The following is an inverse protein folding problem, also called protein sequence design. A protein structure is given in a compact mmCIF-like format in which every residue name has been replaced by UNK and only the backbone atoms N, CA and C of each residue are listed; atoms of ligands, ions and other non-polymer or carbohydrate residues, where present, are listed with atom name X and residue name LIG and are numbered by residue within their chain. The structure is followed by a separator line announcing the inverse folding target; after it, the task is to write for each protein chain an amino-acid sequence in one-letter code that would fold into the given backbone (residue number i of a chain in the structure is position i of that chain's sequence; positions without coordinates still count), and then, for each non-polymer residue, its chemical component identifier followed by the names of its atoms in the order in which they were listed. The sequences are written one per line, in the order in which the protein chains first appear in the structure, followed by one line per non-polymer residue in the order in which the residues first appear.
data_IF_914011823645
#
_entry.id   IF_914011823645
#
_cell.length_a   1.000
_cell.length_b   1.000
_cell.length_c   1.000
_cell.angle_alpha   90.00
_cell.angle_beta   90.00
_cell.angle_gamma   90.00
#
_symmetry.space_group_name_H-M   'P 1'
#
loop_
_entity.id
_entity.type
_entity.pdbx_description
1 polymer ?
#
# COMPACT_ATOMS: atom_id res chain seq x y z
N UNK A 1 -8.60 13.77 -36.03
CA UNK A 1 -7.23 14.07 -35.41
C UNK A 1 -7.69 13.43 -34.24
N UNK A 2 -7.41 12.34 -33.70
CA UNK A 2 -7.27 11.52 -32.92
C UNK A 2 -6.56 12.58 -31.22
N UNK A 3 -7.37 12.44 -30.07
CA UNK A 3 -7.22 12.80 -28.77
C UNK A 3 -6.21 12.29 -28.19
N UNK A 4 -5.12 11.08 -28.66
CA UNK A 4 -4.56 10.52 -27.28
C UNK A 4 -2.84 11.12 -27.99
N UNK A 5 -2.60 12.21 -28.06
CA UNK A 5 -0.92 12.60 -27.99
C UNK A 5 -0.60 13.14 -26.88
N UNK A 6 -1.71 13.61 -25.86
CA UNK A 6 -1.85 14.11 -24.72
C UNK A 6 -1.59 14.18 -23.66
N UNK A 7 -0.68 12.33 -23.22
CA UNK A 7 -0.41 12.02 -22.24
C UNK A 7 0.91 12.66 -22.37
N UNK A 8 0.95 14.12 -21.10
CA UNK A 8 2.20 14.78 -20.55
C UNK A 8 3.05 13.98 -20.17
N UNK A 9 4.33 13.42 -20.70
CA UNK A 9 5.03 12.58 -20.15
C UNK A 9 5.67 12.68 -19.02
N UNK A 10 5.75 14.07 -18.01
CA UNK A 10 6.24 14.45 -16.84
C UNK A 10 4.93 14.88 -16.08
N UNK A 11 3.93 13.64 -16.50
CA UNK A 11 2.79 14.49 -15.68
C UNK A 11 2.78 14.28 -14.22
N UNK A 12 3.57 12.64 -14.03
CA UNK A 12 3.78 11.95 -12.60
C UNK A 12 4.83 12.99 -11.80
N UNK A 13 5.70 13.99 -12.29
CA UNK A 13 6.33 14.30 -11.85
C UNK A 13 5.38 15.66 -10.93
N UNK A 14 4.40 16.31 -11.58
CA UNK A 14 3.68 17.24 -10.90
C UNK A 14 2.66 16.86 -10.36
N UNK A 15 2.40 15.66 -10.44
CA UNK A 15 1.20 15.10 -9.75
C UNK A 15 1.71 14.20 -8.07
N UNK A 16 3.37 14.00 -8.23
CA UNK A 16 3.78 13.42 -6.93
C UNK A 16 3.98 14.59 -5.79
N UNK A 17 4.65 15.73 -6.29
CA UNK A 17 4.64 16.64 -5.35
C UNK A 17 3.86 17.27 -4.61
N UNK A 18 2.37 17.55 -4.85
CA UNK A 18 1.49 17.91 -4.21
C UNK A 18 0.77 16.54 -3.39
N UNK A 19 0.75 15.65 -4.20
CA UNK A 19 -0.46 14.29 -3.49
C UNK A 19 1.10 13.85 -2.32
N UNK A 20 2.49 14.22 -2.14
CA UNK A 20 3.26 13.98 -1.11
C UNK A 20 3.13 15.10 0.00
N UNK A 21 2.67 16.23 -0.66
CA UNK A 21 2.53 16.99 0.71
C UNK A 21 0.84 16.86 1.23
N UNK A 22 0.17 16.80 0.64
CA UNK A 22 -1.48 16.27 0.74
C UNK A 22 -1.12 14.96 2.19
N UNK A 23 -0.50 13.65 1.68
CA UNK A 23 -0.41 12.60 2.32
C UNK A 23 -0.27 13.31 3.77
N UNK A 24 1.39 13.95 4.19
CA UNK A 24 2.36 13.75 5.16
C UNK A 24 1.37 15.22 5.90
N UNK A 25 -0.07 15.93 5.76
CA UNK A 25 -0.51 16.64 6.21
C UNK A 25 -0.76 16.35 7.61
N UNK A 26 -1.74 15.12 8.34
CA UNK A 26 -1.86 14.77 9.04
C UNK A 26 -0.58 14.52 10.00
N UNK A 27 0.40 14.08 9.64
CA UNK A 27 1.58 14.02 10.78
C UNK A 27 2.22 15.43 10.76
N UNK A 28 1.99 16.35 9.84
CA UNK A 28 2.64 17.72 10.25
C UNK A 28 1.30 18.30 11.21
N UNK A 29 0.51 18.21 11.13
CA UNK A 29 -0.67 18.52 11.71
C UNK A 29 -0.81 18.23 13.46
N UNK A 30 -0.20 16.96 13.41
CA UNK A 30 -0.37 16.21 14.65
C UNK A 30 0.78 16.91 16.10
N UNK A 31 1.82 17.25 14.60
CA UNK A 31 2.95 17.82 15.61
C UNK A 31 2.69 19.50 15.45
N UNK A 32 2.10 19.93 15.24
CA UNK A 32 1.23 21.92 15.75
C UNK A 32 0.83 20.78 16.72
N UNK A 33 0.22 20.54 17.02
CA UNK A 33 -0.23 19.69 18.16
C UNK A 33 -2.00 20.07 18.00
N UNK A 34 -2.56 20.01 16.53
CA UNK A 34 -3.75 19.48 16.35
C UNK A 34 -4.35 18.10 17.03
N UNK A 35 -5.60 18.44 17.11
CA UNK A 35 -6.07 16.71 18.14
C UNK A 35 -6.45 15.93 16.59
N UNK A 36 -5.60 14.61 17.32
CA UNK A 36 -5.53 13.65 16.70
C UNK A 36 -6.77 13.13 15.62
N UNK A 37 -7.48 13.29 15.49
CA UNK A 37 -9.04 12.88 14.95
C UNK A 37 -9.02 13.65 13.62
N UNK A 38 -8.61 14.99 14.14
CA UNK A 38 -8.91 16.19 13.31
C UNK A 38 -7.61 16.06 12.23
N UNK A 39 -6.12 15.87 12.72
CA UNK A 39 -5.23 15.60 12.50
C UNK A 39 -5.13 14.38 11.16
N UNK A 40 -6.00 13.70 11.79
CA UNK A 40 -6.15 12.70 10.43
C UNK A 40 -6.94 12.27 9.44
N UNK A 41 -8.54 13.26 9.74
CA UNK A 41 -9.30 13.46 8.74
C UNK A 41 -8.30 14.22 7.72
N UNK A 42 -7.43 15.11 8.10
CA UNK A 42 -6.94 16.07 7.36
C UNK A 42 -6.25 15.21 5.71
N UNK A 43 -6.37 13.92 5.80
CA UNK A 43 -5.72 13.02 4.65
C UNK A 43 -6.90 13.17 3.96
N UNK A 44 -8.20 13.29 4.29
CA UNK A 44 -9.03 12.68 3.11
C UNK A 44 -9.26 13.81 2.17
N UNK A 45 -8.04 14.91 2.67
CA UNK A 45 -7.56 16.60 1.41
C UNK A 45 -7.00 15.58 -0.01
N UNK A 46 -5.98 14.41 0.64
CA UNK A 46 -5.44 13.91 -0.18
C UNK A 46 -6.57 13.30 -1.55
N UNK A 47 -7.67 12.68 -1.40
CA UNK A 47 -8.71 12.30 -2.23
C UNK A 47 -9.15 13.44 -3.71
N UNK A 48 -9.71 14.14 -3.15
CA UNK A 48 -10.05 15.56 -3.92
C UNK A 48 -8.79 15.84 -4.63
N UNK A 49 -7.73 16.12 -4.20
CA UNK A 49 -6.69 16.65 -4.93
C UNK A 49 -6.05 15.04 -6.23
N UNK A 50 -5.73 13.78 -5.71
CA UNK A 50 -5.85 12.60 -6.44
C UNK A 50 -6.92 13.17 -7.37
N UNK A 51 -8.21 13.23 -7.62
CA UNK A 51 -9.05 13.11 -8.37
C UNK A 51 -8.63 14.47 -9.24
N UNK A 52 -8.64 15.32 -8.90
CA UNK A 52 -8.67 16.49 -9.89
C UNK A 52 -7.08 16.59 -10.73
N UNK A 53 -6.07 16.25 -9.93
CA UNK A 53 -4.80 15.72 -10.92
C UNK A 53 -4.98 14.58 -11.57
N UNK A 54 -5.31 13.25 -11.57
CA UNK A 54 -5.71 12.24 -12.41
C UNK A 54 -6.58 12.74 -13.58
N UNK A 55 -7.93 13.93 -13.25
CA UNK A 55 -8.69 13.82 -14.27
C UNK A 55 -8.03 14.57 -15.60
N UNK A 56 -6.95 15.78 -14.99
CA UNK A 56 -5.89 16.89 -15.77
C UNK A 56 -4.95 15.81 -16.66
N UNK A 57 -4.52 14.04 -16.13
CA UNK A 57 -3.80 13.10 -17.15
C UNK A 57 -3.55 13.05 -17.90
N UNK A 58 -4.99 13.22 -18.70
CA UNK A 58 -5.53 12.08 -19.86
C UNK A 58 -6.14 10.88 -19.67
N UNK A 59 -5.24 10.13 -19.32
CA UNK A 59 -6.58 8.68 -18.62
C UNK A 59 -7.65 8.80 -17.99
N UNK A 60 -7.59 9.95 -17.11
CA UNK A 60 -9.35 10.01 -16.35
C UNK A 60 -8.85 9.54 -14.91
N UNK A 61 -9.60 9.86 -14.03
CA UNK A 61 -9.12 10.10 -12.66
C UNK A 61 -8.47 8.89 -11.97
N UNK A 62 -9.30 7.95 -12.11
CA UNK A 62 -8.83 6.74 -11.39
C UNK A 62 -7.90 5.70 -12.09
N UNK A 63 -8.03 5.68 -13.65
CA UNK A 63 -6.89 4.92 -14.95
C UNK A 63 -5.80 5.63 -14.41
N UNK A 64 -5.74 7.12 -14.20
CA UNK A 64 -3.97 7.96 -14.40
C UNK A 64 -3.64 7.38 -12.62
N UNK A 65 -3.73 6.37 -11.62
CA UNK A 65 -3.23 5.30 -11.15
C UNK A 65 -3.43 3.90 -11.04
N UNK A 66 -3.72 3.99 -12.01
CA UNK A 66 -4.49 2.08 -12.30
C UNK A 66 -5.24 1.63 -11.07
N UNK A 67 -6.57 2.69 -11.25
CA UNK A 67 -7.73 1.96 -10.26
C UNK A 67 -8.76 1.80 -11.10
N UNK A 68 -8.46 1.96 -12.35
CA UNK A 68 -10.49 1.73 -13.22
C UNK A 68 -9.86 0.12 -13.06
N UNK A 69 -11.57 -0.11 -12.94
CA UNK A 69 -12.24 -1.50 -12.56
C UNK A 69 -12.15 -2.29 -13.98
N UNK A 70 -10.94 -2.70 -14.14
CA UNK A 70 -10.60 -3.59 -15.12
C UNK A 70 -9.97 -4.81 -14.95
N UNK A 71 -9.27 -5.88 -15.44
CA UNK A 71 -8.35 -6.83 -15.56
C UNK A 71 -9.03 -7.68 -13.69
N UNK A 72 -9.94 -7.86 -13.95
CA UNK A 72 -10.61 -8.36 -12.82
C UNK A 72 -10.07 -8.01 -11.38
N UNK A 73 -9.88 -6.64 -11.06
CA UNK A 73 -9.76 -5.63 -10.06
C UNK A 73 -10.37 -6.22 -8.78
N UNK A 74 -11.31 -6.32 -8.68
CA UNK A 74 -12.13 -7.01 -7.45
C UNK A 74 -11.78 -8.55 -6.99
N UNK A 75 -11.32 -9.36 -8.02
CA UNK A 75 -10.87 -10.27 -7.14
C UNK A 75 -9.66 -10.37 -6.82
N UNK A 76 -8.87 -9.85 -7.65
CA UNK A 76 -7.25 -9.39 -7.04
C UNK A 76 -7.07 -8.70 -5.89
N UNK A 77 -8.04 -7.94 -5.50
CA UNK A 77 -7.95 -6.81 -4.23
C UNK A 77 -8.82 -8.21 -3.07
N UNK A 78 -9.99 -8.79 -3.15
CA UNK A 78 -10.43 -9.93 -2.40
C UNK A 78 -9.20 -10.62 -2.25
N UNK A 79 -8.78 -11.15 -3.14
CA UNK A 79 -7.62 -12.30 -3.13
C UNK A 79 -6.22 -12.18 -2.36
N UNK A 80 -5.74 -10.83 -2.38
CA UNK A 80 -4.64 -10.58 -1.98
C UNK A 80 -5.03 -10.20 -0.54
N UNK A 81 -6.07 -9.44 -0.31
CA UNK A 81 -6.31 -9.20 1.16
C UNK A 81 -6.95 -10.25 2.28
N UNK A 82 -7.39 -11.25 1.20
CA UNK A 82 -7.14 -12.55 2.14
C UNK A 82 -5.61 -12.89 2.15
N UNK A 83 -4.93 -13.00 1.56
CA UNK A 83 -3.70 -13.42 1.22
C UNK A 83 -3.09 -12.73 3.06
N UNK A 84 -3.03 -11.66 2.60
CA UNK A 84 -2.45 -10.71 3.09
C UNK A 84 -2.89 -10.67 4.93
N UNK A 85 -4.52 -11.31 5.48
CA UNK A 85 -5.01 -11.54 6.41
C UNK A 85 -4.62 -12.56 7.04
N UNK A 86 -4.08 -13.65 6.14
CA UNK A 86 -3.56 -15.05 6.57
C UNK A 86 -2.10 -14.60 7.16
N UNK A 87 -1.33 -14.19 6.13
CA UNK A 87 0.34 -13.84 6.46
C UNK A 87 0.06 -13.23 7.44
N UNK A 88 -0.67 -12.11 7.99
CA UNK A 88 -0.67 -11.49 9.39
C UNK A 88 -1.22 -12.19 10.10
N UNK A 89 -1.98 -12.80 10.35
CA UNK A 89 -1.96 -13.90 11.55
C UNK A 89 -0.91 -15.02 11.67
N UNK A 90 -0.51 -15.14 10.80
CA UNK A 90 0.70 -16.87 10.67
C UNK A 90 1.61 -15.68 11.13
N UNK A 91 2.12 -14.52 10.82
CA UNK A 91 3.23 -14.00 11.40
C UNK A 91 2.83 -13.78 12.69
N UNK A 92 1.72 -13.58 13.22
CA UNK A 92 1.81 -13.40 14.74
C UNK A 92 2.07 -14.17 15.36
N UNK A 93 1.09 -15.43 14.90
CA UNK A 93 1.69 -16.94 15.48
C UNK A 93 2.82 -17.51 15.20
N UNK A 94 3.37 -17.46 14.14
CA UNK A 94 5.33 -17.87 14.57
C UNK A 94 5.97 -16.74 15.35
N UNK A 95 5.56 -15.49 15.54
CA UNK A 95 6.27 -14.32 16.29
C UNK A 95 5.63 -14.73 17.61
N UNK A 96 4.79 -15.14 18.19
CA UNK A 96 4.92 -15.65 19.52
C UNK A 96 5.40 -17.04 20.10
N UNK A 97 5.57 -17.94 18.80
CA UNK A 97 6.33 -19.09 19.16
C UNK A 97 7.85 -18.83 19.59
N UNK A 98 8.21 -17.96 18.78
CA UNK A 98 9.67 -17.61 18.66
C UNK A 98 9.95 -16.55 19.64
N UNK A 99 9.04 -16.25 20.37
CA UNK A 99 8.97 -15.19 21.99
C UNK A 99 9.49 -13.81 21.50
N UNK A 100 8.88 -13.29 19.91
CA UNK A 100 9.14 -12.15 19.33
C UNK A 100 7.95 -10.80 19.74
N UNK A 101 6.88 -11.43 19.72
CA UNK A 101 5.76 -11.26 20.66
C UNK A 101 5.26 -11.85 22.08
N UNK A 102 4.62 -11.55 23.00
CA UNK A 102 4.27 -11.93 24.05
C UNK A 102 2.46 -11.91 24.02
N UNK A 103 1.51 -13.17 24.19
CA UNK A 103 0.33 -13.38 23.79
C UNK A 103 -0.29 -13.55 25.53
N UNK A 104 -0.98 -11.85 25.71
CA UNK A 104 -1.59 -12.02 26.98
C UNK A 104 -3.77 -12.55 26.55
N UNK A 105 -3.46 -12.92 25.05
CA UNK A 105 -4.99 -14.00 25.27
C UNK A 105 -6.06 -12.77 24.63
N UNK A 106 -7.30 -12.87 24.56
CA UNK A 106 -8.08 -12.64 24.15
C UNK A 106 -8.31 -11.35 24.72
N UNK A 107 -8.83 -9.92 24.03
CA UNK A 107 -8.78 -8.50 24.99
C UNK A 107 -10.19 -8.94 25.65
N UNK A 108 -10.86 -9.62 26.02
CA UNK A 108 -11.67 -9.74 27.39
C UNK A 108 -12.96 -9.01 26.87
N UNK A 109 -12.88 -8.42 25.14
CA UNK A 109 -14.09 -7.64 24.95
C UNK A 109 -14.54 -8.19 23.50
N UNK A 110 -15.45 -8.25 23.19
CA UNK A 110 -16.20 -8.55 21.56
C UNK A 110 -16.38 -7.25 21.04
N UNK A 111 -15.62 -7.74 19.41
CA UNK A 111 -15.13 -6.33 18.77
C UNK A 111 -16.63 -5.90 17.82
N UNK A 112 -17.67 -5.23 18.15
CA UNK A 112 -18.66 -5.27 17.60
C UNK A 112 -18.60 -4.92 16.31
N UNK A 113 -19.64 -4.59 15.75
CA UNK A 113 -20.34 -4.76 13.71
C UNK A 113 -19.56 -3.19 13.90
N UNK A 114 -19.90 -2.06 14.58
CA UNK A 114 -19.11 -0.75 14.06
C UNK A 114 -17.59 -0.40 14.49
N UNK A 115 -16.96 -1.21 14.92
CA UNK A 115 -15.46 -1.24 15.69
C UNK A 115 -14.97 -2.05 13.87
N UNK A 116 -15.63 -2.75 13.76
CA UNK A 116 -15.74 -4.10 12.31
C UNK A 116 -15.15 -2.62 11.13
N UNK A 117 -16.48 -2.14 10.74
CA UNK A 117 -16.76 -1.16 10.37
C UNK A 117 -15.33 0.10 10.05
N UNK A 118 -15.33 0.44 11.81
CA UNK A 118 -14.38 1.18 11.69
C UNK A 118 -13.02 1.05 11.43
N UNK A 119 -12.35 -0.05 11.48
CA UNK A 119 -11.14 -0.96 11.43
C UNK A 119 -10.80 -0.95 10.02
N UNK A 120 -11.82 -1.25 8.74
CA UNK A 120 -12.02 -1.67 7.66
C UNK A 120 -11.65 0.04 7.03
N UNK A 121 -12.33 1.06 7.70
CA UNK A 121 -12.02 2.50 6.76
C UNK A 121 -10.87 3.08 7.54
N UNK A 122 -10.52 2.79 8.58
CA UNK A 122 -9.30 3.62 9.16
C UNK A 122 -8.02 3.31 8.57
N UNK A 123 -8.01 2.16 7.94
CA UNK A 123 -7.00 0.96 7.61
C UNK A 123 -6.84 1.12 6.14
N UNK A 124 -8.09 1.35 5.43
CA UNK A 124 -8.58 1.07 3.76
C UNK A 124 -7.37 2.97 3.56
N UNK A 125 -8.51 3.48 4.12
CA UNK A 125 -7.95 5.11 3.95
C UNK A 125 -6.58 5.28 3.37
N UNK A 126 -6.01 4.90 4.46
CA UNK A 126 -4.26 5.49 4.38
C UNK A 126 -3.71 4.56 3.75
N UNK A 127 -3.65 3.50 3.33
CA UNK A 127 -3.73 2.60 2.71
C UNK A 127 -3.47 2.64 0.95
N UNK A 128 -4.75 3.11 0.48
CA UNK A 128 -5.41 3.52 -0.55
C UNK A 128 -4.03 4.73 -0.79
N UNK A 129 -4.43 6.38 -0.24
CA UNK A 129 -3.71 7.25 -0.14
C UNK A 129 -1.61 6.95 -0.65
N UNK A 130 -1.14 6.06 0.30
CA UNK A 130 -0.24 5.43 0.08
C UNK A 130 0.33 5.18 -1.00
N UNK A 131 -0.71 3.88 -1.29
CA UNK A 131 -0.36 3.22 -3.09
C UNK A 131 -0.35 3.65 -4.35
N UNK A 132 -1.51 4.99 -3.94
CA UNK A 132 -1.67 6.11 -5.15
C UNK A 132 -0.44 6.73 -5.44
N UNK A 133 -0.28 7.34 -3.86
CA UNK A 133 1.26 7.69 -3.98
C UNK A 133 2.59 7.45 -4.11
N UNK A 134 2.89 6.35 -3.99
CA UNK A 134 4.43 5.51 -4.00
C UNK A 134 4.12 4.28 -5.07
N UNK A 135 3.34 4.42 -5.89
CA UNK A 135 3.51 3.65 -7.31
C UNK A 135 2.43 3.93 -8.40
N UNK A 136 0.76 4.62 -7.41
CA UNK A 136 -0.08 4.51 -8.70
C UNK A 136 0.59 5.85 -9.96
N UNK A 137 0.90 7.18 -9.11
CA UNK A 137 1.26 8.05 -9.54
C UNK A 137 2.61 7.74 -10.71
N UNK A 138 3.30 6.79 -10.59
CA UNK A 138 4.46 6.42 -11.60
C UNK A 138 4.01 5.71 -12.91
N UNK A 139 2.72 4.68 -12.41
CA UNK A 139 1.93 4.04 -13.77
C UNK A 139 2.00 4.75 -15.28
N UNK A 140 1.97 6.01 -14.96
CA UNK A 140 2.05 6.83 -16.41
C UNK A 140 3.62 6.81 -16.41
N UNK A 141 4.41 6.50 -16.13
CA UNK A 141 5.94 6.83 -16.15
C UNK A 141 6.94 6.03 -16.85
N UNK A 142 7.58 6.21 -17.56
CA UNK A 142 8.26 5.21 -17.81
C UNK A 142 8.87 4.05 -17.40
N UNK A 143 9.17 4.43 -16.16
CA UNK A 143 9.48 3.10 -15.40
C UNK A 143 8.58 2.06 -15.33
N UNK A 144 7.15 2.16 -15.62
CA UNK A 144 6.10 1.24 -15.76
C UNK A 144 6.81 0.27 -16.91
N UNK A 145 6.95 0.26 -17.58
CA UNK A 145 7.95 -0.29 -18.76
C UNK A 145 8.63 -1.50 -18.45
N UNK A 146 9.40 -1.69 -17.50
CA UNK A 146 10.13 -2.49 -16.73
C UNK A 146 10.05 -2.65 -15.11
N UNK A 147 9.51 -4.09 -15.30
CA UNK A 147 9.03 -4.20 -13.94
C UNK A 147 9.96 -4.74 -12.75
N UNK A 148 11.13 -4.78 -13.24
CA UNK A 148 12.12 -4.84 -12.16
C UNK A 148 12.62 -3.61 -11.78
N UNK A 149 12.80 -2.13 -12.36
CA UNK A 149 13.24 -0.78 -12.68
C UNK A 149 12.02 -0.30 -11.58
N UNK A 150 10.31 -0.45 -12.35
CA UNK A 150 9.33 0.20 -11.30
C UNK A 150 9.14 -0.42 -10.17
N UNK A 151 9.74 -1.86 -9.87
CA UNK A 151 9.37 -2.24 -8.67
C UNK A 151 10.21 -2.13 -7.91
N UNK A 152 11.61 -1.97 -8.09
CA UNK A 152 12.72 -1.72 -7.00
C UNK A 152 12.55 0.19 -7.01
N UNK A 153 12.58 0.45 -7.53
CA UNK A 153 12.06 2.27 -7.67
C UNK A 153 10.78 2.69 -6.93
N UNK A 154 10.01 2.14 -7.05
CA UNK A 154 8.38 2.34 -6.24
C UNK A 154 8.78 2.12 -4.76
N UNK A 155 9.25 1.01 -4.78
CA UNK A 155 9.93 0.34 -3.58
C UNK A 155 10.84 1.48 -2.35
N UNK A 156 12.20 2.09 -3.11
CA UNK A 156 12.37 2.71 -2.97
C UNK A 156 11.78 4.62 -2.26
N UNK A 157 10.59 4.64 -3.21
CA UNK A 157 9.75 5.77 -2.74
C UNK A 157 8.93 5.61 -1.65
N UNK A 158 8.72 4.03 -1.15
CA UNK A 158 8.06 3.74 -0.46
C UNK A 158 8.54 4.07 0.93
N UNK A 159 10.14 3.37 0.81
CA UNK A 159 11.42 3.39 2.27
C UNK A 159 10.88 5.33 2.55
N UNK A 160 11.24 6.07 1.67
CA UNK A 160 11.94 7.37 1.54
C UNK A 160 10.20 7.91 1.89
N UNK A 161 8.49 7.70 1.65
CA UNK A 161 7.50 8.23 1.98
C UNK A 161 7.39 8.10 3.79
N UNK A 162 7.89 6.96 4.09
CA UNK A 162 8.05 6.93 5.41
C UNK A 162 9.41 7.97 6.00
N UNK A 163 9.44 9.23 5.95
CA UNK A 163 10.30 10.04 5.97
C UNK A 163 10.69 10.36 8.07
N UNK A 164 9.62 10.47 7.92
CA UNK A 164 9.53 10.61 10.22
C UNK A 164 9.92 9.22 10.62
N UNK A 165 10.04 7.89 10.04
CA UNK A 165 10.34 6.71 11.03
C UNK A 165 11.89 6.59 10.09
N UNK A 166 12.61 7.32 8.94
CA UNK A 166 13.60 6.76 8.37
C UNK A 166 14.62 7.03 9.86
N UNK A 167 14.76 7.25 11.19
CA UNK A 167 15.50 7.46 12.50
C UNK A 167 15.51 6.32 13.45
N UNK A 168 14.34 5.31 12.78
CA UNK A 168 14.07 4.14 13.53
C UNK A 168 15.26 3.26 12.97
N UNK A 169 16.17 3.22 12.50
CA UNK A 169 17.55 2.00 12.41
C UNK A 169 16.76 0.97 10.89
N UNK A 170 17.93 0.66 10.32
CA UNK A 170 18.04 0.23 9.61
C UNK A 170 16.99 -1.12 8.85
N UNK A 171 16.76 -2.15 9.87
CA UNK A 171 16.06 -2.69 10.18
C UNK A 171 14.05 -2.45 9.85
N UNK A 172 13.90 -0.80 10.28
CA UNK A 172 12.83 -0.40 9.63
C UNK A 172 12.85 -0.27 7.95
N UNK A 173 13.44 0.34 7.70
CA UNK A 173 13.89 0.41 5.98
C UNK A 173 14.23 -1.06 5.09
N UNK A 174 14.57 -2.06 6.05
CA UNK A 174 14.30 -3.07 5.18
C UNK A 174 13.24 -3.94 4.99
N UNK A 175 12.51 -3.31 6.50
CA UNK A 175 11.56 -4.19 6.77
C UNK A 175 10.57 -3.30 5.25
N UNK A 176 10.28 -1.71 5.51
CA UNK A 176 9.73 -0.99 3.92
C UNK A 176 10.29 -1.18 3.13
N UNK A 177 11.19 -1.58 2.51
CA UNK A 177 11.68 -2.09 1.48
C UNK A 177 10.94 -3.31 0.61
N UNK A 178 10.75 -4.03 2.07
CA UNK A 178 10.27 -5.59 1.49
C UNK A 178 8.98 -5.46 1.44
N UNK A 179 7.98 -4.56 1.64
CA UNK A 179 6.78 -4.14 1.46
C UNK A 179 6.42 -3.70 0.51
N UNK A 180 7.25 -2.24 0.43
CA UNK A 180 7.40 -1.97 -0.87
C UNK A 180 7.34 -3.09 -2.33
N UNK A 181 8.23 -3.78 -2.18
CA UNK A 181 8.93 -4.99 -2.87
C UNK A 181 7.22 -5.93 -3.33
N UNK A 182 6.75 -6.07 -2.66
CA UNK A 182 5.75 -7.26 -2.65
C UNK A 182 4.48 -6.20 -3.01
N UNK A 183 4.18 -4.96 -2.95
CA UNK A 183 2.67 -4.36 -3.14
C UNK A 183 3.27 -3.41 -4.56
N UNK A 184 4.74 -3.11 -5.03
CA UNK A 184 5.30 -2.70 -6.29
C UNK A 184 4.90 -4.11 -7.41
N UNK A 185 5.41 -4.94 -6.70
CA UNK A 185 5.54 -6.17 -8.01
C UNK A 185 4.17 -6.62 -7.67
N UNK A 186 3.03 -6.89 -7.15
CA UNK A 186 1.23 -7.02 -6.94
C UNK A 186 0.81 -5.70 -8.35
N UNK A 187 1.08 -4.56 -8.23
CA UNK A 187 0.45 -4.10 -9.10
C UNK A 187 1.11 -3.90 -10.14
N UNK A 188 2.15 -4.66 -10.70
CA UNK A 188 2.86 -4.52 -12.05
C UNK A 188 2.52 -5.74 -12.86
N UNK A 189 2.24 -6.80 -11.88
CA UNK A 189 2.49 -8.11 -12.34
C UNK A 189 0.72 -7.85 -12.84
N UNK A 190 -0.12 -7.92 -12.24
CA UNK A 190 -1.70 -7.52 -12.15
C UNK A 190 -2.28 -6.60 -13.21
N UNK A 191 -1.40 -5.47 -13.36
CA UNK A 191 -1.68 -4.32 -13.86
C UNK A 191 -2.86 -3.37 -13.41
N UNK A 192 -2.75 -3.59 -11.83
CA UNK A 192 -4.25 -3.06 -10.93
C UNK A 192 -3.47 -2.66 -9.64
N UNK A 193 -3.46 -1.05 -9.55
CA UNK A 193 -3.84 -0.81 -8.16
C UNK A 193 -4.49 -1.61 -7.00
N UNK A 194 -5.52 -2.07 -7.29
CA UNK A 194 -6.05 -2.85 -6.66
C UNK A 194 -5.71 -3.88 -6.09
N UNK A 195 -4.70 -4.91 -6.56
CA UNK A 195 -3.97 -5.85 -6.32
C UNK A 195 -2.88 -5.25 -5.26
N UNK A 196 -2.55 -4.34 -5.12
CA UNK A 196 -1.46 -3.74 -4.23
C UNK A 196 -2.26 -3.41 -3.01
N UNK A 197 -3.19 -3.00 -3.39
CA UNK A 197 -4.01 -2.65 -2.18
C UNK A 197 -4.68 -3.49 -1.50
N UNK A 198 -4.48 -4.28 -2.08
CA UNK A 198 -5.51 -5.44 -1.01
C UNK A 198 -4.37 -6.25 -0.62
N UNK A 199 -3.00 -6.65 -0.81
CA UNK A 199 -2.01 -6.84 0.06
C UNK A 199 -1.62 -5.88 1.57
N UNK A 200 -1.76 -4.64 1.10
CA UNK A 200 -1.45 -3.41 1.81
C UNK A 200 -2.34 -3.10 2.55
N UNK A 201 -3.96 -2.99 2.45
CA UNK A 201 -5.01 -3.06 3.40
C UNK A 201 -4.97 -4.48 4.19
N UNK A 202 -5.04 -5.46 3.94
CA UNK A 202 -5.37 -6.17 4.69
C UNK A 202 -4.30 -6.62 5.64
N UNK A 203 -3.53 -6.83 4.98
CA UNK A 203 -2.10 -6.59 6.57
C UNK A 203 -2.13 -5.35 7.61
N UNK A 204 -2.40 -4.37 6.88
CA UNK A 204 -3.04 -3.27 7.73
C UNK A 204 -4.25 -3.27 8.92
N UNK A 205 -5.35 -4.10 8.32
CA UNK A 205 -6.36 -4.40 8.64
C UNK A 205 -6.24 -5.87 9.45
N UNK A 206 -6.05 -7.10 9.17
CA UNK A 206 -5.40 -7.77 10.23
C UNK A 206 -4.22 -7.16 11.45
N UNK A 207 -3.61 -6.50 11.19
CA UNK A 207 -2.60 -5.97 12.38
C UNK A 207 -3.88 -5.22 13.85
N UNK A 208 -4.36 -4.26 13.09
CA UNK A 208 -5.80 -3.73 13.80
C UNK A 208 -6.78 -4.72 14.36
N UNK A 209 -7.02 -5.44 13.57
CA UNK A 209 -8.24 -6.41 14.23
C UNK A 209 -7.53 -7.35 15.07
N UNK A 210 -6.61 -8.12 14.77
CA UNK A 210 -5.61 -8.74 16.38
C UNK A 210 -5.29 -8.13 17.25
N UNK A 211 -4.90 -6.41 17.24
CA UNK A 211 -4.82 -5.47 18.34
C UNK A 211 -5.94 -5.07 19.44
N UNK A 212 -7.42 -5.14 18.35
CA UNK A 212 -8.99 -5.13 18.91
C UNK A 212 -9.06 -6.12 19.75
N UNK A 213 -8.91 -7.52 19.00
CA UNK A 213 -9.62 -8.79 19.37
C UNK A 213 -8.53 -9.52 20.70
N UNK A 214 -7.21 -9.22 20.68
CA UNK A 214 -6.20 -10.14 21.25
C UNK A 214 -5.03 -9.49 21.54
N UNK A 215 -4.62 -9.88 23.02
CA UNK A 215 -3.88 -8.77 23.76
C UNK A 215 -2.06 -9.23 23.29
N UNK A 216 -1.32 -8.72 22.36
CA UNK A 216 -0.36 -8.86 21.34
C UNK A 216 0.55 -7.64 21.58
N UNK A 217 1.92 -8.04 22.66
CA UNK A 217 2.84 -7.15 22.76
C UNK A 217 3.99 -7.32 22.05
N UNK A 218 4.81 -6.46 21.68
CA UNK A 218 6.19 -6.59 20.87
C UNK A 218 7.03 -6.54 21.97
N UNK A 219 7.09 -8.14 22.28
CA UNK A 219 8.42 -8.15 23.24
C UNK A 219 10.01 -7.99 21.94
N UNK A 220 10.20 -8.46 20.81
CA UNK A 220 11.94 -7.65 20.22
C UNK A 220 11.07 -7.48 19.08
N UNK A 221 11.01 -5.94 19.12
CA UNK A 221 10.86 -5.30 17.83
C UNK A 221 11.99 -5.45 16.71
N UNK A 222 13.19 -5.66 17.00
CA UNK A 222 14.23 -6.17 15.64
C UNK A 222 13.50 -7.47 14.87
N UNK A 223 13.31 -8.53 15.60
CA UNK A 223 13.06 -9.57 15.06
C UNK A 223 11.39 -9.61 14.85
N UNK A 224 10.51 -9.02 15.01
CA UNK A 224 9.40 -8.84 14.28
C UNK A 224 9.39 -8.04 13.21
N UNK A 225 10.34 -6.85 12.84
CA UNK A 225 10.71 -5.98 11.54
C UNK A 225 11.25 -7.56 10.69
N UNK A 226 12.31 -8.27 11.00
CA UNK A 226 12.12 -9.18 9.66
C UNK A 226 11.53 -9.98 9.66
N UNK A 227 10.87 -10.91 10.50
CA UNK A 227 9.53 -11.78 10.09
C UNK A 227 8.85 -11.22 9.37
N UNK A 228 8.27 -9.89 9.59
CA UNK A 228 7.58 -8.73 8.62
C UNK A 228 7.72 -8.84 7.56
N UNK A 229 9.02 -8.09 7.06
CA UNK A 229 10.07 -8.43 6.10
C UNK A 229 10.22 -9.63 5.10
N UNK A 230 10.38 -10.78 6.09
CA UNK A 230 10.36 -12.28 5.62
C UNK A 230 9.14 -12.42 4.89
N UNK A 231 7.61 -12.50 5.78
CA UNK A 231 6.73 -12.74 5.05
C UNK A 231 6.07 -11.88 3.97
N UNK A 232 6.45 -10.65 3.61
CA UNK A 232 6.16 -9.51 2.23
C UNK A 232 6.78 -10.82 1.42
N UNK A 233 8.44 -10.77 1.50
CA UNK A 233 8.90 -11.39 0.57
C UNK A 233 8.07 -12.98 -0.10
N UNK A 234 7.74 -13.68 1.02
CA UNK A 234 7.12 -14.10 0.79
C UNK A 234 5.37 -14.20 -0.24
N UNK A 235 4.76 -13.37 0.45
CA UNK A 235 3.61 -12.67 0.08
C UNK A 235 3.91 -12.41 -1.76
N UNK A 236 5.34 -12.02 -2.24
CA UNK A 236 5.63 -11.34 -3.72
C UNK A 236 6.00 -13.10 -4.27
N UNK A 237 6.31 -13.82 -3.68
CA UNK A 237 6.71 -15.24 -4.34
C UNK A 237 5.44 -15.61 -4.67
N UNK A 238 4.38 -15.70 -3.98
CA UNK A 238 2.69 -15.92 -4.35
C UNK A 238 2.54 -14.98 -5.32
N UNK A 239 2.43 -14.34 -5.77
CA UNK A 239 1.93 -13.40 -7.03
C UNK A 239 2.82 -12.96 -8.04
N UNK A 240 3.98 -13.94 -8.08
CA UNK A 240 5.03 -14.39 -8.78
C UNK A 240 4.80 -15.92 -9.58
N UNK A 241 4.43 -16.71 -8.42
CA UNK A 241 3.88 -17.92 -8.87
C UNK A 241 2.17 -17.80 -9.25
N UNK A 242 1.19 -16.79 -9.34
CA UNK A 242 -0.05 -16.91 -9.11
C UNK A 242 -0.55 -16.49 -10.68
N UNK A 243 0.80 -15.18 -10.94
CA UNK A 243 0.60 -13.92 -12.05
C UNK A 243 1.02 -15.14 -13.17
N UNK A 244 0.88 -15.34 -14.34
CA UNK A 244 1.70 -15.66 -15.63
C UNK A 244 2.75 -15.05 -15.82
N UNK A 245 3.95 -15.36 -16.47
CA UNK A 245 4.96 -15.08 -17.05
C UNK A 245 4.17 -13.80 -18.29
N UNK A 246 3.73 -13.05 -18.57
CA UNK A 246 3.06 -12.29 -19.64
C UNK A 246 4.47 -11.75 -19.63
N UNK A 247 4.55 -12.07 -20.52
CA UNK A 247 6.08 -11.46 -21.76
C UNK A 247 6.46 -9.83 -21.76
N UNK A 248 7.61 -9.61 -21.04
CA UNK A 248 7.86 -8.23 -20.90
C UNK A 248 7.34 -7.11 -21.50
N UNK A 249 6.65 -6.91 -22.51
CA UNK A 249 5.99 -5.34 -23.38
C UNK A 249 4.41 -5.14 -23.22
N UNK A 250 3.63 -6.01 -22.56
CA UNK A 250 2.15 -5.69 -22.14
C UNK A 250 1.73 -5.55 -20.76
N UNK A 251 2.94 -5.30 -20.28
CA UNK A 251 2.39 -5.47 -18.55
C UNK A 251 1.84 -3.84 -17.65
N UNK A 252 1.69 -3.10 -18.80
CA UNK A 252 1.09 -1.29 -18.54
C UNK A 252 1.04 -1.11 -20.26
N UNK A 253 0.34 -1.69 -21.00
CA UNK A 253 -0.19 -0.89 -22.13
C UNK A 253 -1.24 -0.27 -21.73
N UNK A 254 -1.38 0.95 -21.25
CA UNK A 254 -2.52 1.91 -21.71
C UNK A 254 -2.83 1.78 -22.96
N UNK A 255 -4.74 1.11 -23.42
CA UNK A 255 -4.55 0.14 -24.68
C UNK A 255 -4.64 1.42 -25.90
N UNK A 256 -4.05 0.96 -26.87
CA UNK A 256 -4.42 1.49 -28.45
C UNK A 256 -5.62 1.77 -28.21
N UNK A 257 -6.55 2.88 -28.80
CA UNK A 257 -7.87 3.23 -28.89
C UNK A 257 -8.56 1.91 -29.16
#
# INVERSE_FOLDING_TARGET
MSPLSAARPRFWLFAFGPLFLAYHLPEVAARLGVAAGVASAALLLFFPLAFWLGRRSGPGPLSAYGLAPRNEWWAWLAALFLLAVVAKIAAIAIGVHWGLYLSGGPAGRAIDAGTWFSLLLVTFVPSLAEDILTRGVFAQSPLARSGLVFVVATAAVYVLNHVWRLGAGWREWFMLLCFGIAYGLAFWRTGTLWAALGLHWGWNFAGQAIDAAWQVDVHAQGGVKVLSAAVHLGMALVVVAVTKRGGGRDGFRLPPE
#
